data_IF_618245589675
#
_entry.id   IF_618245589675
#
_cell.length_a   1.000
_cell.length_b   1.000
_cell.length_c   1.000
_cell.angle_alpha   90.00
_cell.angle_beta   90.00
_cell.angle_gamma   90.00
#
_symmetry.space_group_name_H-M   'P 1'
#
loop_
_entity.id
_entity.type
_entity.pdbx_description
1 polymer ?
#
# COMPACT_ATOMS: atom_id res chain seq x y z
N UNK A 1 -13.34 1.20 -27.41
CA UNK A 1 -11.89 0.82 -26.83
C UNK A 1 -10.67 0.24 -27.92
N UNK A 2 -9.87 0.52 -27.95
CA UNK A 2 -8.43 0.19 -28.80
C UNK A 2 -8.36 -0.93 -28.11
N UNK A 3 -6.88 -1.73 -28.84
CA UNK A 3 -6.38 -3.01 -28.63
C UNK A 3 -5.84 -2.65 -27.05
N UNK A 4 -4.50 -1.48 -27.30
CA UNK A 4 -3.55 -0.91 -26.33
C UNK A 4 -4.89 -0.84 -24.93
N UNK A 5 -6.25 -0.27 -24.81
CA UNK A 5 -7.12 -0.40 -24.23
C UNK A 5 -7.36 -1.29 -23.39
N UNK A 6 -7.46 -2.27 -24.15
CA UNK A 6 -8.05 -3.73 -23.50
C UNK A 6 -6.51 -4.69 -23.06
N UNK A 7 -5.23 -4.23 -23.54
CA UNK A 7 -4.05 -4.87 -23.40
C UNK A 7 -3.85 -4.45 -22.09
N UNK A 8 -3.87 -3.47 -21.25
CA UNK A 8 -3.58 -2.50 -20.31
C UNK A 8 -4.30 -2.69 -18.89
N UNK A 9 -5.74 -3.34 -19.36
CA UNK A 9 -7.09 -3.76 -18.34
C UNK A 9 -6.50 -5.48 -18.40
N UNK A 10 -6.10 -6.14 -19.57
CA UNK A 10 -5.79 -7.27 -19.03
C UNK A 10 -4.70 -7.85 -18.21
N UNK A 11 -3.30 -6.61 -18.33
CA UNK A 11 -2.27 -6.90 -17.78
C UNK A 11 -2.28 -6.38 -16.36
N UNK A 12 -3.11 -5.61 -15.85
CA UNK A 12 -3.88 -5.14 -14.77
C UNK A 12 -4.59 -6.14 -13.90
N UNK A 13 -5.10 -7.24 -14.82
CA UNK A 13 -5.86 -8.34 -13.78
C UNK A 13 -5.34 -9.16 -14.13
N UNK A 14 -4.67 -9.83 -14.77
CA UNK A 14 -3.83 -10.36 -14.95
C UNK A 14 -2.64 -10.64 -13.21
N UNK A 15 -2.19 -9.37 -13.28
CA UNK A 15 -1.23 -8.87 -12.36
C UNK A 15 -1.36 -9.32 -10.43
N UNK A 16 -2.70 -9.73 -10.26
CA UNK A 16 -3.35 -10.15 -9.14
C UNK A 16 -3.24 -11.96 -8.84
N UNK A 17 -3.06 -12.92 -10.06
CA UNK A 17 -2.41 -13.98 -10.21
C UNK A 17 -0.73 -14.07 -9.87
N UNK A 18 -0.14 -12.90 -10.69
CA UNK A 18 1.85 -13.06 -10.53
C UNK A 18 1.52 -12.88 -8.87
N UNK A 19 1.08 -11.12 -8.51
CA UNK A 19 1.67 -10.76 -7.43
C UNK A 19 1.16 -11.95 -6.13
N UNK A 20 0.13 -12.41 -6.39
CA UNK A 20 -0.72 -13.16 -5.12
C UNK A 20 0.36 -14.50 -4.57
N UNK A 21 0.65 -15.26 -6.18
CA UNK A 21 1.59 -16.24 -6.15
C UNK A 21 2.88 -15.96 -5.60
N UNK A 22 3.57 -14.71 -5.38
CA UNK A 22 4.46 -14.27 -4.92
C UNK A 22 4.21 -13.86 -3.42
N UNK A 23 3.53 -13.55 -3.14
CA UNK A 23 3.18 -13.09 -1.59
C UNK A 23 2.93 -14.61 -0.97
N UNK A 24 2.10 -15.61 -1.70
CA UNK A 24 1.93 -16.66 -0.78
C UNK A 24 3.64 -17.87 -0.35
N UNK A 25 4.57 -17.41 -1.32
CA UNK A 25 5.42 -18.03 -1.21
C UNK A 25 6.48 -17.12 -0.19
N UNK A 26 6.29 -16.07 0.42
CA UNK A 26 7.20 -15.05 0.99
C UNK A 26 7.96 -14.40 0.39
N UNK A 27 7.88 -13.66 -1.27
CA UNK A 27 8.62 -13.29 -2.04
C UNK A 27 8.43 -11.64 -1.57
N UNK A 28 8.15 -10.55 -0.82
CA UNK A 28 7.61 -9.62 -0.38
C UNK A 28 7.90 -8.62 -1.97
N UNK A 29 9.29 -8.41 -1.77
CA UNK A 29 10.34 -7.99 -2.65
C UNK A 29 9.97 -7.99 -4.12
N UNK A 30 9.88 -9.47 -4.50
CA UNK A 30 9.39 -9.56 -5.78
C UNK A 30 7.81 -8.98 -6.29
N UNK A 31 6.90 -9.27 -4.79
CA UNK A 31 5.34 -8.54 -5.27
C UNK A 31 5.30 -7.11 -5.47
N UNK A 32 6.27 -6.56 -4.48
CA UNK A 32 6.40 -4.98 -4.76
C UNK A 32 6.93 -4.54 -5.77
N UNK A 33 7.87 -5.44 -6.27
CA UNK A 33 8.06 -4.87 -7.68
C UNK A 33 7.71 -4.96 -9.03
N UNK A 34 7.10 -6.37 -9.18
CA UNK A 34 5.63 -6.39 -9.70
C UNK A 34 4.50 -5.64 -9.64
N UNK A 35 3.87 -4.88 -8.64
CA UNK A 35 3.26 -3.81 -8.47
C UNK A 35 3.37 -3.01 -9.16
N UNK A 36 5.10 -2.38 -8.54
CA UNK A 36 5.30 -1.32 -9.11
C UNK A 36 5.69 -0.67 -11.00
N UNK A 37 6.24 -2.21 -11.18
CA UNK A 37 5.79 -2.40 -12.93
C UNK A 37 4.60 -1.81 -13.67
N UNK A 38 3.74 -2.75 -12.96
CA UNK A 38 2.01 -2.08 -13.32
C UNK A 38 1.63 -0.74 -13.44
N UNK A 39 2.02 -0.15 -12.16
CA UNK A 39 2.33 1.51 -12.15
C UNK A 39 2.67 2.51 -13.04
N UNK A 40 3.98 1.54 -13.50
CA UNK A 40 4.78 1.87 -14.88
C UNK A 40 4.31 1.86 -16.12
N UNK A 41 3.38 0.62 -16.12
CA UNK A 41 2.78 0.31 -17.73
C UNK A 41 1.28 1.10 -17.64
N UNK A 42 1.01 1.46 -16.71
CA UNK A 42 -0.11 2.48 -16.42
C UNK A 42 0.17 3.69 -16.98
N UNK A 43 1.73 4.57 -16.64
CA UNK A 43 1.99 5.71 -16.86
C UNK A 43 1.94 5.76 -18.06
N UNK A 44 2.86 4.87 -18.77
CA UNK A 44 3.56 4.35 -20.30
C UNK A 44 2.26 4.69 -20.99
N UNK A 45 1.02 4.06 -20.76
CA UNK A 45 -0.31 3.95 -21.39
C UNK A 45 -0.52 5.30 -21.59
N UNK A 46 -0.59 6.08 -20.04
CA UNK A 46 -1.18 7.56 -19.77
C UNK A 46 -0.65 8.61 -20.82
N UNK A 47 0.76 8.63 -20.96
CA UNK A 47 1.81 9.16 -21.78
C UNK A 47 1.53 8.52 -23.51
N UNK A 48 1.24 7.76 -23.90
CA UNK A 48 0.95 6.84 -25.23
C UNK A 48 -0.47 7.84 -25.72
N UNK A 49 -1.34 7.53 -25.39
CA UNK A 49 -2.52 7.95 -25.63
C UNK A 49 -3.22 9.67 -25.40
N UNK A 50 -2.04 10.29 -24.77
CA UNK A 50 -1.91 11.91 -24.61
C UNK A 50 -3.12 12.48 -24.35
N UNK A 51 -4.20 12.13 -23.08
CA UNK A 51 -5.52 12.54 -23.00
C UNK A 51 -6.01 13.73 -22.92
N UNK A 52 -4.88 14.81 -22.91
CA UNK A 52 -5.02 16.03 -22.82
C UNK A 52 -5.03 16.93 -24.29
N UNK A 53 -4.56 16.06 -25.06
CA UNK A 53 -4.38 16.69 -26.14
C UNK A 53 -5.93 15.85 -27.13
N UNK A 54 -6.66 15.11 -26.13
CA UNK A 54 -7.39 14.82 -27.20
C UNK A 54 -8.67 15.60 -26.44
N UNK A 55 -9.70 16.61 -27.45
CA UNK A 55 -10.40 17.62 -27.37
C UNK A 55 -11.79 17.90 -28.48
N UNK A 56 -11.30 16.99 -29.26
CA UNK A 56 -12.61 17.08 -30.11
C UNK A 56 -13.24 15.30 -30.30
N UNK A 57 -12.92 14.41 -29.68
CA UNK A 57 -13.39 12.96 -29.23
C UNK A 57 -13.96 13.29 -27.87
N UNK A 58 -14.92 13.43 -27.11
CA UNK A 58 -15.34 13.25 -25.69
C UNK A 58 -15.36 11.54 -25.95
N UNK A 59 -15.44 10.64 -26.47
CA UNK A 59 -15.74 9.28 -26.47
C UNK A 59 -14.76 8.54 -26.36
N UNK A 60 -13.80 8.59 -26.89
CA UNK A 60 -12.38 8.55 -26.97
C UNK A 60 -11.46 8.73 -24.94
N UNK A 61 -11.89 10.42 -24.90
CA UNK A 61 -11.15 10.81 -24.13
C UNK A 61 -11.87 10.22 -22.72
N UNK A 62 -13.51 9.71 -22.71
CA UNK A 62 -13.59 9.22 -21.21
C UNK A 62 -13.62 7.85 -21.25
N UNK A 63 -13.66 7.09 -22.80
CA UNK A 63 -12.33 5.63 -22.81
C UNK A 63 -11.27 5.28 -22.12
N UNK A 64 -10.05 6.40 -22.07
CA UNK A 64 -9.08 6.39 -22.21
C UNK A 64 -8.45 6.73 -20.44
N UNK A 65 -9.49 7.96 -19.70
CA UNK A 65 -9.65 8.10 -18.72
C UNK A 65 -10.63 6.96 -17.78
N UNK A 66 -11.36 5.98 -18.08
CA UNK A 66 -12.16 5.35 -17.53
C UNK A 66 -11.12 4.24 -17.44
N UNK A 67 -10.33 3.77 -18.77
CA UNK A 67 -9.42 3.31 -18.53
C UNK A 67 -8.05 3.08 -17.81
N UNK A 68 -7.50 4.39 -17.57
CA UNK A 68 -6.56 4.76 -16.44
C UNK A 68 -7.29 4.25 -15.09
N UNK A 69 -8.12 5.34 -15.04
CA UNK A 69 -9.35 5.09 -13.48
C UNK A 69 -9.08 3.19 -13.08
N UNK A 70 -9.45 2.30 -13.66
CA UNK A 70 -9.30 1.06 -13.49
C UNK A 70 -8.62 0.72 -13.37
N UNK A 71 -7.49 1.02 -14.09
CA UNK A 71 -5.87 0.09 -14.34
C UNK A 71 -5.26 0.96 -12.54
N UNK A 72 -5.74 1.81 -12.63
CA UNK A 72 -5.07 2.58 -11.02
C UNK A 72 -5.93 1.92 -10.18
N UNK A 73 -6.95 1.76 -9.86
CA UNK A 73 -7.64 1.01 -8.76
C UNK A 73 -7.16 -0.85 -8.96
N UNK A 74 -6.79 -1.30 -9.51
CA UNK A 74 -6.13 -2.66 -9.63
C UNK A 74 -4.68 -2.29 -9.41
N UNK A 75 -4.45 -1.49 -9.33
CA UNK A 75 -2.89 -1.36 -8.83
C UNK A 75 -2.85 -1.19 -7.17
N UNK A 76 -3.78 0.06 -7.31
CA UNK A 76 -4.34 0.00 -5.55
C UNK A 76 -4.70 -1.13 -4.98
N UNK A 77 -5.33 -2.15 -5.27
CA UNK A 77 -5.45 -3.61 -4.51
C UNK A 77 -3.92 -3.77 -4.20
N UNK A 78 -3.21 -3.81 -5.49
CA UNK A 78 -2.13 -4.82 -5.58
C UNK A 78 -1.22 -3.90 -4.75
N UNK A 79 -0.94 -2.97 -4.17
CA UNK A 79 -0.37 -2.60 -3.43
C UNK A 79 -0.98 -2.18 -1.74
N UNK A 80 -1.88 -2.50 -1.90
CA UNK A 80 -2.83 -2.56 -0.14
C UNK A 80 -1.91 -3.10 0.87
N UNK A 81 -1.08 -4.36 0.71
CA UNK A 81 -0.43 -5.24 1.75
C UNK A 81 0.52 -4.01 1.85
N UNK A 82 0.93 -3.31 0.96
CA UNK A 82 2.38 -2.71 1.41
C UNK A 82 2.20 -1.44 1.88
N UNK A 83 1.68 -0.84 1.09
CA UNK A 83 0.85 0.89 1.14
C UNK A 83 -0.53 0.82 1.89
N UNK A 84 -0.99 0.20 3.10
CA UNK A 84 -2.40 0.58 3.15
C UNK A 84 -3.23 1.98 3.59
N UNK A 85 -2.32 2.87 4.33
CA UNK A 85 -2.98 3.88 3.96
C UNK A 85 -2.76 5.05 2.88
N UNK A 86 -1.63 4.74 1.81
CA UNK A 86 -1.80 5.31 0.59
C UNK A 86 -2.91 4.92 -0.37
N UNK A 87 -3.25 2.95 -0.23
CA UNK A 87 -4.24 2.72 -0.65
C UNK A 87 -5.43 3.28 -0.84
N UNK A 88 -5.69 3.60 0.91
CA UNK A 88 -6.85 4.11 1.74
C UNK A 88 -7.33 5.41 0.88
N UNK A 89 -6.09 6.23 1.07
CA UNK A 89 -6.38 7.88 0.42
C UNK A 89 -6.69 7.51 -1.57
N UNK A 90 -5.74 6.54 -2.11
CA UNK A 90 -6.27 6.96 -3.48
C UNK A 90 -7.71 6.14 -3.56
N UNK A 91 -8.27 5.55 -2.76
CA UNK A 91 -9.75 4.79 -3.24
C UNK A 91 -10.56 5.83 -2.42
N UNK A 92 -10.59 6.72 -1.68
CA UNK A 92 -11.23 8.12 -1.50
C UNK A 92 -10.73 9.02 -2.88
N UNK A 93 -9.91 9.43 -3.43
CA UNK A 93 -9.39 10.24 -4.17
C UNK A 93 -10.34 9.38 -5.63
N UNK A 94 -10.63 7.96 -6.11
CA UNK A 94 -11.59 7.76 -7.04
C UNK A 94 -12.73 7.98 -6.45
N UNK A 95 -13.12 8.49 -5.65
CA UNK A 95 -14.75 8.53 -4.70
C UNK A 95 -15.22 7.30 -4.03
N UNK A 96 -14.23 6.46 -3.97
CA UNK A 96 -14.52 5.57 -2.85
C UNK A 96 -14.92 5.81 -1.52
N UNK A 97 -15.82 5.14 -0.83
CA UNK A 97 -16.73 5.36 0.71
C UNK A 97 -16.21 4.35 1.98
N UNK A 98 -16.34 4.62 2.80
CA UNK A 98 -15.51 3.23 4.01
C UNK A 98 -14.04 3.39 3.94
N UNK A 99 -14.03 2.01 4.63
CA UNK A 99 -12.58 1.72 4.85
C UNK A 99 -12.13 0.82 3.90
N UNK A 100 -11.17 0.82 2.87
CA UNK A 100 -10.77 -0.33 1.94
C UNK A 100 -9.91 -1.22 1.86
N UNK A 101 -9.11 -1.36 3.59
CA UNK A 101 -8.10 -2.57 4.03
C UNK A 101 -8.16 -1.86 5.34
N UNK A 102 -8.54 -2.95 6.52
CA UNK A 102 -8.90 -2.63 7.55
C UNK A 102 -7.81 -2.86 8.16
N UNK A 103 -6.95 -2.10 9.10
CA UNK A 103 -5.92 -2.28 9.54
C UNK A 103 -5.93 -3.01 11.01
N UNK A 104 -5.29 -4.20 10.98
CA UNK A 104 -4.92 -4.79 12.63
C UNK A 104 -4.91 -4.04 13.51
N UNK A 105 -5.58 -4.23 14.41
CA UNK A 105 -5.61 -3.27 15.86
C UNK A 105 -4.85 -4.47 17.31
N UNK A 106 -4.54 -3.80 17.89
CA UNK A 106 -3.90 -4.57 19.27
C UNK A 106 -5.45 -4.58 20.58
N UNK A 107 -5.81 -5.40 20.94
CA UNK A 107 -6.75 -5.90 21.74
C UNK A 107 -6.53 -6.78 22.71
N UNK A 108 -6.88 -6.66 24.70
CA UNK A 108 -6.15 -7.05 25.38
C UNK A 108 -7.27 -7.95 25.73
N UNK A 109 -6.99 -9.36 25.87
CA UNK A 109 -7.76 -10.55 25.54
C UNK A 109 -7.34 -11.22 27.39
N UNK A 110 -8.75 -12.05 27.76
CA UNK A 110 -8.20 -12.58 28.88
C UNK A 110 -8.15 -14.02 28.68
N UNK A 111 -7.36 -15.08 29.07
CA UNK A 111 -6.98 -16.19 29.17
C UNK A 111 -7.92 -16.80 29.52
N UNK A 112 -8.29 -18.09 28.56
CA UNK A 112 -9.21 -18.35 28.40
C UNK A 112 -9.48 -20.21 29.46
N UNK A 113 -8.20 -20.36 30.01
CA UNK A 113 -7.53 -21.21 30.64
C UNK A 113 -7.41 -20.60 32.18
N UNK A 114 -6.83 -18.95 32.35
CA UNK A 114 -6.58 -18.95 33.37
C UNK A 114 -7.16 -17.57 33.62
N UNK A 115 -8.51 -17.61 34.09
CA UNK A 115 -9.35 -16.46 35.02
C UNK A 115 -8.38 -15.20 35.74
N UNK A 116 -8.49 -13.47 34.88
CA UNK A 116 -7.74 -12.93 35.88
C UNK A 116 -6.05 -12.71 34.74
N UNK A 117 -5.67 -13.63 33.93
CA UNK A 117 -4.79 -13.14 32.99
C UNK A 117 -4.88 -12.97 31.70
N UNK A 118 -4.43 -11.54 31.23
CA UNK A 118 -4.48 -10.67 30.29
C UNK A 118 -3.68 -10.53 29.48
N UNK A 119 -3.58 -10.49 28.01
CA UNK A 119 -2.90 -10.54 26.91
C UNK A 119 -2.95 -9.90 26.04
N UNK A 120 -2.50 -8.86 25.19
CA UNK A 120 -2.34 -8.31 24.04
C UNK A 120 -2.26 -9.30 22.73
N UNK A 121 -3.59 -9.42 22.09
CA UNK A 121 -3.53 -10.08 20.46
C UNK A 121 -3.87 -8.76 19.55
N UNK A 122 -3.13 -9.32 18.46
CA UNK A 122 -3.68 -8.27 17.04
C UNK A 122 -4.79 -9.28 16.96
N UNK A 123 -5.85 -8.36 16.11
CA UNK A 123 -7.03 -8.96 15.34
C UNK A 123 -7.41 -7.73 14.94
N UNK A 124 -8.37 -7.86 14.16
CA UNK A 124 -9.24 -6.77 13.07
C UNK A 124 -10.71 -7.78 12.68
N UNK A 125 -11.45 -6.58 11.93
CA UNK A 125 -13.03 -7.37 11.56
C UNK A 125 -12.20 -7.10 9.81
N UNK A 126 -12.40 -8.94 9.90
CA UNK A 126 -12.06 -9.00 8.26
C UNK A 126 -13.20 -9.80 7.46
N UNK A 127 -13.66 -9.39 6.95
CA UNK A 127 -14.54 -10.07 6.64
C UNK A 127 -14.63 -9.93 5.13
N UNK A 128 -14.31 -10.75 3.81
CA UNK A 128 -14.38 -10.39 2.88
C UNK A 128 -15.96 -10.43 1.90
N UNK A 129 -15.46 -9.16 1.27
CA UNK A 129 -16.65 -8.54 0.59
C UNK A 129 -17.40 -7.04 1.48
N UNK A 130 -17.35 -7.49 2.80
CA UNK A 130 -17.98 -6.60 3.79
C UNK A 130 -16.81 -5.36 4.19
N UNK A 131 -15.47 -5.56 4.66
CA UNK A 131 -14.69 -5.03 5.39
C UNK A 131 -13.20 -4.98 4.63
N UNK A 132 -13.31 -6.42 3.54
CA UNK A 132 -11.74 -6.94 3.03
C UNK A 132 -12.04 -7.33 1.56
N UNK A 133 -12.04 -5.83 0.78
CA UNK A 133 -11.63 -6.34 -0.87
C UNK A 133 -11.57 -7.52 -1.79
N UNK A 134 -11.53 -8.13 -2.60
CA UNK A 134 -11.74 -9.44 -2.72
C UNK A 134 -10.60 -9.23 -3.66
N UNK A 135 -9.31 -9.89 -3.77
CA UNK A 135 -8.02 -10.23 -4.30
C UNK A 135 -8.22 -10.29 -6.20
N UNK A 136 -9.20 -9.33 -6.75
CA UNK A 136 -8.93 -9.21 -8.09
C UNK A 136 -9.45 -8.18 -8.49
N UNK A 137 -9.57 -7.86 -9.84
CA UNK A 137 -9.62 -6.14 -10.22
C UNK A 137 -11.57 -6.01 -10.16
N UNK A 138 -12.14 -5.35 -9.28
CA UNK A 138 -12.98 -4.63 -9.02
C UNK A 138 -13.87 -3.60 -10.20
N UNK A 139 -14.38 -3.87 -11.06
CA UNK A 139 -15.32 -2.48 -11.96
C UNK A 139 -15.59 -1.73 -11.48
N UNK A 140 -15.10 -0.55 -11.69
CA UNK A 140 -15.32 0.91 -11.58
C UNK A 140 -16.73 1.40 -12.22
N UNK A 141 -17.57 1.71 -11.39
CA UNK A 141 -19.19 2.44 -11.60
C UNK A 141 -19.00 3.02 -12.45
N UNK A 142 -19.30 3.97 -13.53
CA UNK A 142 -19.40 5.48 -14.20
C UNK A 142 -20.57 5.87 -13.78
N UNK A 143 -20.22 7.31 -13.55
CA UNK A 143 -20.84 8.25 -13.03
C UNK A 143 -20.79 8.11 -11.54
N UNK A 144 -19.41 7.69 -11.24
CA UNK A 144 -19.03 7.53 -9.60
C UNK A 144 -18.89 9.48 -9.00
N UNK A 145 -18.94 9.87 -8.51
CA UNK A 145 -18.57 11.27 -8.05
C UNK A 145 -17.20 11.01 -7.72
N UNK A 146 -16.26 12.00 -8.26
CA UNK A 146 -14.92 12.35 -8.12
C UNK A 146 -14.56 13.41 -7.70
N UNK A 147 -14.13 13.21 -5.99
CA UNK A 147 -13.13 14.97 -5.72
C UNK A 147 -12.60 15.49 -5.98
N UNK A 148 -12.57 16.68 -5.91
CA UNK A 148 -11.25 17.65 -5.78
C UNK A 148 -10.15 16.77 -5.88
N UNK A 149 -9.02 16.20 -6.72
CA UNK A 149 -7.61 15.70 -6.82
C UNK A 149 -6.90 16.66 -6.16
N UNK A 150 -6.21 15.80 -4.55
CA UNK A 150 -5.14 16.31 -4.35
C UNK A 150 -4.31 15.35 -4.51
N UNK A 151 -2.69 15.71 -3.96
CA UNK A 151 -1.30 14.86 -3.62
C UNK A 151 -1.82 13.98 -2.77
N UNK A 152 -1.44 12.80 -3.37
CA UNK A 152 -1.56 11.75 -2.30
C UNK A 152 -0.13 11.54 -1.26
N UNK A 153 0.74 11.51 -2.08
CA UNK A 153 2.56 11.70 -1.60
C UNK A 153 2.99 12.93 -1.49
N UNK A 154 3.24 13.38 -0.09
CA UNK A 154 4.37 14.33 -0.18
C UNK A 154 5.61 14.43 -0.74
N UNK A 155 6.39 15.02 -0.96
CA UNK A 155 7.81 14.84 -1.64
C UNK A 155 8.60 15.03 -0.35
N UNK A 156 9.69 14.04 0.50
CA UNK A 156 10.08 14.45 0.97
C UNK A 156 11.41 14.80 1.43
N UNK A 157 11.70 16.32 1.68
CA UNK A 157 12.87 17.31 0.98
C UNK A 157 13.98 16.71 2.49
N UNK A 158 15.17 17.62 1.76
CA UNK A 158 16.28 16.71 2.14
C UNK A 158 16.96 17.14 3.14
N UNK A 159 16.15 17.80 3.95
CA UNK A 159 16.54 18.96 5.33
C UNK A 159 15.94 17.64 6.45
N UNK A 160 14.60 17.13 6.28
CA UNK A 160 13.67 16.17 7.26
C UNK A 160 14.57 14.88 7.24
N UNK A 161 15.05 14.55 5.97
CA UNK A 161 16.53 13.52 6.01
C UNK A 161 17.57 13.70 6.95
N UNK A 162 18.08 14.59 7.12
CA UNK A 162 19.18 14.97 7.69
C UNK A 162 18.95 14.96 9.35
N UNK A 163 17.77 15.83 9.26
CA UNK A 163 17.34 15.86 10.68
C UNK A 163 17.23 14.43 11.47
N UNK A 164 16.10 13.26 10.26
CA UNK A 164 16.18 12.54 11.12
C UNK A 164 17.20 11.23 10.81
N UNK A 165 18.32 11.53 10.18
CA UNK A 165 19.36 10.61 10.31
C UNK A 165 20.38 11.29 11.54
N UNK A 166 20.57 12.56 11.74
CA UNK A 166 21.56 12.75 13.04
C UNK A 166 20.07 11.88 14.28
N UNK A 167 19.70 12.13 14.52
CA UNK A 167 18.54 11.68 15.12
C UNK A 167 18.72 10.12 15.90
N UNK A 168 18.81 9.16 14.72
CA UNK A 168 19.24 8.13 14.37
C UNK A 168 20.63 7.81 15.25
N UNK A 169 21.71 8.63 14.43
CA UNK A 169 22.85 8.31 15.15
C UNK A 169 23.09 8.72 16.12
N UNK A 170 22.44 9.46 17.02
CA UNK A 170 22.77 9.93 18.60
C UNK A 170 22.06 8.89 19.06
N UNK A 171 20.82 8.10 19.15
CA UNK A 171 20.00 7.53 19.64
C UNK A 171 20.72 6.25 19.49
N UNK A 172 21.36 5.84 18.31
CA UNK A 172 22.52 4.50 18.13
C UNK A 172 23.73 4.81 19.03
N UNK A 173 24.37 5.89 18.75
CA UNK A 173 25.62 5.86 19.63
C UNK A 173 25.22 5.72 21.28
N UNK A 174 24.08 6.73 21.78
CA UNK A 174 23.63 6.08 23.15
C UNK A 174 23.31 5.09 23.90
N UNK A 175 22.63 3.91 22.54
CA UNK A 175 22.15 2.44 22.98
C UNK A 175 23.57 1.50 23.03
N UNK A 176 24.55 1.96 21.87
CA UNK A 176 25.47 1.17 22.24
C UNK A 176 26.77 1.53 23.41
N UNK A 177 26.67 2.85 23.60
CA UNK A 177 27.26 3.24 24.85
C UNK A 177 26.75 2.73 26.07
N UNK A 178 25.22 2.64 26.29
CA UNK A 178 24.33 1.51 27.44
C UNK A 178 24.95 -0.15 27.26
N UNK A 179 24.58 -0.16 26.38
CA UNK A 179 25.40 -1.36 25.88
C UNK A 179 26.76 -2.11 26.05
N UNK A 180 27.75 -1.34 26.09
CA UNK A 180 28.79 -1.51 26.33
C UNK A 180 29.44 -1.97 28.08
N UNK A 181 28.53 -0.47 28.36
CA UNK A 181 28.50 -0.53 30.15
C UNK A 181 27.60 -1.59 30.83
N UNK A 182 26.74 -1.81 30.17
CA UNK A 182 26.21 -3.65 30.21
C UNK A 182 27.28 -4.60 30.50
N UNK A 183 27.08 -4.99 29.46
CA UNK A 183 28.26 -5.57 29.13
C UNK A 183 29.68 -5.85 30.11
N UNK A 184 30.05 -4.46 30.33
CA UNK A 184 31.58 -4.27 30.78
C UNK A 184 30.95 -4.55 32.93
N UNK A 185 29.82 -4.30 33.22
CA UNK A 185 29.09 -4.56 34.09
C UNK A 185 29.31 -6.34 34.60
N UNK A 186 28.68 -6.81 33.89
CA UNK A 186 28.28 -8.32 33.48
C UNK A 186 29.52 -9.32 33.82
N UNK A 187 30.01 -8.70 32.69
CA UNK A 187 31.90 -9.03 32.79
C UNK A 187 32.91 -8.67 33.95
N UNK A 188 32.22 -7.86 35.11
CA UNK A 188 33.08 -7.66 36.48
C UNK A 188 32.14 -8.49 37.38
N UNK A 189 30.98 -8.50 37.43
CA UNK A 189 30.38 -9.68 38.17
C UNK A 189 30.58 -11.66 38.24
N UNK A 190 30.97 -11.44 36.87
CA UNK A 190 31.68 -12.90 36.18
C UNK A 190 33.03 -13.28 36.61
N UNK A 191 33.66 -12.34 37.72
CA UNK A 191 35.13 -12.31 37.79
C UNK A 191 35.50 -12.45 39.36
N UNK A 192 34.04 -12.01 40.05
CA UNK A 192 33.82 -12.12 41.15
C UNK A 192 33.64 -13.30 41.91
#
# INVERSE_FOLDING_TARGET
>A
MTNEDRALLKETSDAFDEIGALIEKHHQKNALVAAMRVVGDINKYISAEEPWKIKDDEARLGTVLHVAAQAVYDANHLLAPFLPHASQKVYEALGGSGVFSPLPRLEEVEDLDKPGFTYPIITGDYKLGETVHPWESERLVAGTPVPKPHPIFAKIPPEAVAEELTRFDTELAARKKAEAERFAAAQAELKQ
#
